data_IF_094852698548
#
_entry.id   IF_094852698548
#
_cell.length_a   1.000
_cell.length_b   1.000
_cell.length_c   1.000
_cell.angle_alpha   90.00
_cell.angle_beta   90.00
_cell.angle_gamma   90.00
#
_symmetry.space_group_name_H-M   'P 1'
#
loop_
_entity.id
_entity.type
_entity.pdbx_description
1 polymer ?
#
# COMPACT_ATOMS: atom_id res chain seq x y z
N UNK A 1 -10.58 29.41 1.59
CA UNK A 1 -9.66 29.91 2.96
C UNK A 1 -10.09 28.27 3.07
N UNK A 2 -11.34 27.60 2.96
CA UNK A 2 -11.28 26.27 3.61
C UNK A 2 -10.18 24.67 3.23
N UNK A 3 -9.86 24.80 1.87
CA UNK A 3 -8.69 24.23 1.46
C UNK A 3 -7.78 24.26 2.51
N UNK A 4 -7.22 25.19 2.80
CA UNK A 4 -5.52 25.49 3.44
C UNK A 4 -6.16 24.50 4.74
N UNK A 5 -6.94 24.48 5.74
CA UNK A 5 -6.97 23.86 7.01
C UNK A 5 -6.75 22.17 6.94
N UNK A 6 -7.15 21.70 5.90
CA UNK A 6 -7.04 20.26 5.94
C UNK A 6 -5.98 19.69 4.77
N UNK A 7 -5.22 20.43 4.56
CA UNK A 7 -4.08 20.35 3.57
C UNK A 7 -3.31 19.64 4.14
N UNK A 8 -2.53 20.07 5.42
CA UNK A 8 -1.47 19.42 6.39
C UNK A 8 -2.01 17.88 6.76
N UNK A 9 -3.45 17.70 6.88
CA UNK A 9 -3.83 16.16 7.48
C UNK A 9 -4.12 15.63 5.93
N UNK A 10 -4.04 16.54 4.86
CA UNK A 10 -4.26 15.72 3.48
C UNK A 10 -2.92 14.87 3.87
N UNK A 11 -2.08 15.85 2.84
CA UNK A 11 -0.34 15.61 3.17
C UNK A 11 -0.15 14.13 3.91
N UNK A 12 -0.26 14.31 5.72
CA UNK A 12 -0.06 13.87 6.10
C UNK A 12 -0.58 12.32 6.04
N UNK A 13 -1.81 12.67 5.45
CA UNK A 13 -2.71 11.02 5.05
C UNK A 13 -2.27 10.33 3.73
N UNK A 14 -2.12 10.96 2.94
CA UNK A 14 -1.27 10.47 2.13
C UNK A 14 0.11 9.94 1.81
N UNK A 15 0.71 10.61 2.94
CA UNK A 15 2.65 9.47 3.33
C UNK A 15 2.42 8.27 3.96
N UNK A 16 0.93 8.19 4.96
CA UNK A 16 0.90 6.89 5.61
C UNK A 16 0.29 6.03 4.53
N UNK A 17 -0.53 6.43 3.72
CA UNK A 17 -0.95 5.75 2.40
C UNK A 17 0.16 4.87 2.01
N UNK A 18 1.30 5.92 1.38
CA UNK A 18 2.75 5.59 1.15
C UNK A 18 3.89 4.55 1.45
N UNK A 19 3.79 5.09 3.04
CA UNK A 19 4.66 4.04 3.99
C UNK A 19 3.81 2.82 4.31
N UNK A 20 2.13 2.43 4.33
CA UNK A 20 1.83 1.45 3.97
C UNK A 20 1.87 0.60 3.10
N UNK A 21 1.77 1.60 1.57
CA UNK A 21 2.83 0.78 0.16
C UNK A 21 3.92 0.08 0.28
N UNK A 22 4.63 0.22 0.83
CA UNK A 22 5.96 0.30 1.55
C UNK A 22 6.31 -1.05 1.88
N UNK A 23 5.27 -0.98 2.98
CA UNK A 23 5.49 -2.22 4.02
C UNK A 23 4.53 -3.28 3.06
N UNK A 24 3.19 -3.49 2.12
CA UNK A 24 2.65 -4.27 1.46
C UNK A 24 3.94 -4.82 1.03
N UNK A 25 4.75 -3.85 -0.17
CA UNK A 25 5.50 -4.57 -1.07
C UNK A 25 6.79 -4.20 -0.94
N UNK A 26 7.32 -4.86 1.02
CA UNK A 26 8.89 -4.76 1.22
C UNK A 26 9.60 -5.69 0.63
N UNK A 27 9.20 -6.97 0.13
CA UNK A 27 9.39 -7.87 -0.21
C UNK A 27 9.03 -8.51 -1.75
N UNK A 28 8.54 -7.46 -2.08
CA UNK A 28 8.11 -7.89 -3.55
C UNK A 28 9.04 -6.94 -4.39
N UNK A 29 9.02 -7.25 -6.05
CA UNK A 29 10.59 -7.00 -6.88
C UNK A 29 10.18 -5.21 -7.08
N UNK A 30 8.90 -5.00 -7.17
CA UNK A 30 8.39 -3.39 -7.35
C UNK A 30 8.00 -2.94 -5.55
N UNK A 31 9.00 -2.44 -4.97
CA UNK A 31 8.67 -2.45 -3.38
C UNK A 31 8.40 -0.75 -2.96
N UNK A 32 6.91 -0.47 -3.81
CA UNK A 32 6.33 1.22 -3.24
C UNK A 32 7.85 1.89 -3.57
N UNK A 33 8.49 2.50 -4.89
CA UNK A 33 9.49 3.40 -4.82
C UNK A 33 9.07 5.08 -4.45
N UNK A 34 9.45 5.82 -3.84
CA UNK A 34 8.89 7.11 -3.39
C UNK A 34 8.57 8.01 -4.86
N UNK A 35 8.87 7.92 -5.53
CA UNK A 35 8.74 8.41 -7.18
C UNK A 35 7.09 7.64 -7.90
N UNK A 36 6.80 6.80 -6.88
CA UNK A 36 5.63 6.30 -7.32
C UNK A 36 4.78 7.29 -6.30
N UNK A 37 4.52 7.57 -5.36
CA UNK A 37 3.89 8.96 -4.66
C UNK A 37 3.64 10.48 -5.91
N UNK A 38 4.12 10.18 -6.75
CA UNK A 38 4.15 11.65 -7.79
C UNK A 38 2.78 11.84 -8.41
N UNK A 39 1.62 11.29 -7.74
CA UNK A 39 0.04 11.27 -8.27
C UNK A 39 -0.31 12.75 -9.42
N UNK A 40 0.40 13.69 -8.72
CA UNK A 40 0.19 15.01 -9.19
C UNK A 40 0.86 15.55 -10.66
N UNK A 41 2.23 14.55 -11.00
CA UNK A 41 3.24 14.77 -12.17
C UNK A 41 3.05 14.12 -13.60
N UNK A 42 2.48 14.76 -14.53
CA UNK A 42 1.69 13.94 -15.68
C UNK A 42 3.03 13.73 -16.74
N UNK A 43 4.35 13.57 -15.91
CA UNK A 43 4.84 13.04 -17.06
C UNK A 43 5.98 12.60 -17.01
N UNK A 44 5.71 11.30 -15.57
CA UNK A 44 6.26 10.54 -14.96
C UNK A 44 5.95 8.81 -14.86
N UNK A 45 5.22 9.18 -14.12
CA UNK A 45 4.12 7.84 -14.00
C UNK A 45 2.69 7.84 -14.65
N UNK A 46 3.11 7.79 -16.62
CA UNK A 46 1.41 7.20 -17.11
C UNK A 46 1.74 5.72 -17.45
N UNK A 47 2.41 5.30 -16.20
CA UNK A 47 2.13 3.83 -16.51
C UNK A 47 0.58 3.36 -16.18
N UNK A 48 -0.44 2.83 -16.47
CA UNK A 48 -1.26 2.23 -15.84
C UNK A 48 -1.57 1.17 -15.35
N UNK A 49 -0.12 0.77 -14.31
CA UNK A 49 -0.24 -0.60 -14.12
C UNK A 49 -1.08 -1.35 -12.97
N UNK A 50 -0.99 -2.38 -12.45
CA UNK A 50 -1.17 -2.98 -11.25
C UNK A 50 -0.87 -1.98 -10.16
N UNK A 51 0.55 -2.00 -9.98
CA UNK A 51 0.83 -1.17 -8.77
C UNK A 51 0.48 0.04 -8.42
N UNK A 52 0.50 0.70 -9.87
CA UNK A 52 -0.39 1.87 -9.87
C UNK A 52 -1.48 2.52 -9.28
N UNK A 53 -2.68 1.04 -9.79
CA UNK A 53 -4.30 1.31 -9.33
C UNK A 53 -4.27 1.28 -7.27
N UNK A 54 -3.11 0.11 -7.02
CA UNK A 54 -2.70 0.11 -5.63
C UNK A 54 -2.22 1.52 -5.00
N UNK A 55 -1.42 1.91 -5.57
CA UNK A 55 -1.00 3.45 -5.00
C UNK A 55 -2.35 4.28 -4.88
N UNK A 56 -2.92 4.53 -5.69
CA UNK A 56 -4.19 5.46 -6.01
C UNK A 56 -5.11 5.20 -4.74
N UNK A 57 -5.17 3.64 -4.25
CA UNK A 57 -6.34 3.11 -3.90
C UNK A 57 -5.40 3.16 -2.31
N UNK A 58 -4.42 2.92 -1.63
CA UNK A 58 -4.20 3.49 -0.82
C UNK A 58 -3.66 4.84 -0.71
N UNK A 59 -3.65 5.89 -0.97
CA UNK A 59 -3.04 7.25 -0.78
C UNK A 59 -4.88 7.65 -0.81
N UNK A 60 -5.67 7.24 -1.78
CA UNK A 60 -7.13 7.84 -1.28
C UNK A 60 -7.71 7.11 -0.03
N UNK A 61 -7.10 6.50 0.32
CA UNK A 61 -7.14 5.60 1.69
C UNK A 61 -7.11 5.90 2.93
N UNK A 62 -5.46 6.39 2.41
CA UNK A 62 -5.19 6.96 3.89
C UNK A 62 -5.22 8.53 3.74
N UNK A 63 -5.60 8.88 3.09
CA UNK A 63 -6.28 10.62 3.08
C UNK A 63 -7.39 10.48 3.99
N UNK A 64 -8.39 10.11 3.69
CA UNK A 64 -9.61 9.49 4.52
C UNK A 64 -9.41 9.07 5.81
N UNK A 65 -9.14 7.97 5.79
CA UNK A 65 -8.44 7.59 7.06
C UNK A 65 -8.42 8.56 7.98
N UNK A 66 -7.04 9.56 7.73
CA UNK A 66 -6.72 10.24 8.27
C UNK A 66 -7.34 11.20 9.02
N UNK A 67 -8.54 11.74 7.77
CA UNK A 67 -9.68 12.89 7.90
C UNK A 67 -10.32 12.66 8.90
N UNK A 68 -10.68 11.67 9.02
CA UNK A 68 -11.56 11.16 9.82
C UNK A 68 -11.15 10.73 11.08
N UNK A 69 -10.01 10.46 11.27
CA UNK A 69 -9.71 10.23 12.63
C UNK A 69 -9.31 11.33 13.31
N UNK A 70 -8.76 12.74 12.48
CA UNK A 70 -8.63 13.93 13.13
C UNK A 70 -9.82 14.72 13.66
N UNK A 71 -11.37 14.44 12.64
CA UNK A 71 -12.42 14.65 12.89
C UNK A 71 -13.16 14.18 14.18
N UNK A 72 -13.10 12.81 14.19
CA UNK A 72 -13.34 12.19 15.85
C UNK A 72 -12.30 12.47 16.97
N UNK A 73 -11.57 12.48 16.44
CA UNK A 73 -10.23 13.59 17.53
C UNK A 73 -10.44 15.20 18.06
N UNK A 74 -11.47 15.37 17.32
CA UNK A 74 -11.68 16.88 17.32
C UNK A 74 -10.79 18.05 16.93
N UNK A 75 -9.75 17.49 16.29
CA UNK A 75 -9.04 18.72 15.76
C UNK A 75 -9.42 19.37 14.52
N UNK A 76 -10.54 18.81 14.11
CA UNK A 76 -11.66 20.27 13.15
C UNK A 76 -12.40 20.63 13.98
N UNK A 77 -12.88 22.21 13.89
CA UNK A 77 -14.05 22.68 14.30
C UNK A 77 -15.46 22.50 13.14
N UNK A 78 -15.23 22.21 12.26
CA UNK A 78 -15.99 22.41 11.20
C UNK A 78 -16.88 20.63 11.51
N UNK A 79 -16.52 19.75 12.14
CA UNK A 79 -16.90 18.28 12.41
C UNK A 79 -16.45 17.52 13.03
N UNK A 80 -17.73 16.61 13.35
CA UNK A 80 -17.05 15.72 14.93
C UNK A 80 -17.76 14.23 14.61
N UNK A 81 -18.12 13.63 15.29
CA UNK A 81 -18.24 12.15 15.47
C UNK A 81 -19.93 12.00 14.97
N UNK A 82 -20.00 10.98 14.25
CA UNK A 82 -20.78 10.73 14.12
C UNK A 82 -22.37 10.44 15.14
N UNK A 83 -23.25 10.85 15.55
CA UNK A 83 -24.01 10.89 16.74
C UNK A 83 -25.58 10.25 16.27
N UNK A 84 -25.48 10.27 14.54
CA UNK A 84 -27.07 9.59 14.12
C UNK A 84 -27.53 8.59 14.40
N UNK A 85 -26.68 7.77 15.54
CA UNK A 85 -27.32 6.87 15.65
C UNK A 85 -27.21 6.80 17.41
N UNK A 86 -26.67 7.61 18.11
CA UNK A 86 -26.44 7.38 19.27
C UNK A 86 -27.92 7.71 19.95
N UNK A 87 -27.75 6.53 21.21
CA UNK A 87 -29.26 6.26 21.78
C UNK A 87 -30.14 5.25 21.69
N UNK A 88 -29.65 5.15 20.56
CA UNK A 88 -30.70 3.63 19.82
C UNK A 88 -30.04 2.10 20.26
N UNK A 89 -31.00 1.17 20.55
CA UNK A 89 -30.83 0.18 20.94
C UNK A 89 -30.36 -0.43 19.43
N UNK A 90 -28.84 -1.15 19.93
CA UNK A 90 -27.96 -1.70 18.53
C UNK A 90 -28.19 -3.11 18.74
N UNK A 91 -29.12 -3.70 19.92
CA UNK A 91 -29.10 -5.15 19.80
C UNK A 91 -29.72 -5.61 21.07
N UNK A 92 -29.50 -7.34 21.75
CA UNK A 92 -29.22 -7.70 22.84
C UNK A 92 -28.87 -7.31 23.64
N UNK A 93 -29.04 -6.32 24.86
CA UNK A 93 -27.90 -5.67 25.88
C UNK A 93 -27.01 -4.62 25.09
N UNK A 94 -27.07 -3.97 24.35
CA UNK A 94 -26.06 -3.15 24.00
C UNK A 94 -26.80 -2.25 23.08
N UNK A 95 -26.07 -0.95 23.62
CA UNK A 95 -26.97 0.60 22.96
C UNK A 95 -25.86 1.20 21.80
N UNK A 96 -26.28 1.78 20.83
CA UNK A 96 -25.36 3.21 20.08
C UNK A 96 -24.99 4.38 21.16
N UNK A 97 -23.80 4.28 21.02
CA UNK A 97 -23.39 5.46 21.98
C UNK A 97 -22.06 5.74 21.97
N UNK A 98 -20.78 6.64 22.42
CA UNK A 98 -19.82 7.09 22.25
C UNK A 98 -19.42 7.86 21.22
N UNK A 99 -18.56 7.88 20.51
CA UNK A 99 -17.65 8.66 19.06
C UNK A 99 -17.85 7.34 17.80
N UNK A 100 -18.75 8.03 17.57
CA UNK A 100 -18.64 6.87 15.84
C UNK A 100 -18.07 7.60 15.05
N UNK A 101 -16.98 6.77 14.58
CA UNK A 101 -15.87 7.52 13.13
C UNK A 101 -17.01 8.38 11.99
N UNK A 102 -16.41 9.64 11.71
CA UNK A 102 -17.48 10.50 10.70
C UNK A 102 -16.57 10.09 9.45
N UNK A 103 -16.88 8.84 8.75
CA UNK A 103 -16.01 8.37 7.36
C UNK A 103 -16.75 9.12 6.14
N UNK A 104 -18.55 9.75 6.58
CA UNK A 104 -18.71 10.46 5.37
C UNK A 104 -17.91 11.44 5.54
N UNK A 105 -17.58 12.25 6.26
CA UNK A 105 -16.54 13.43 6.37
C UNK A 105 -15.49 13.31 5.33
N UNK A 106 -14.47 12.53 6.07
CA UNK A 106 -13.58 12.34 5.46
C UNK A 106 -13.52 11.72 3.78
N UNK A 107 -14.63 10.97 3.58
CA UNK A 107 -14.54 10.43 2.45
C UNK A 107 -14.97 12.09 1.37
N UNK A 108 -15.68 12.60 1.90
CA UNK A 108 -16.24 14.26 0.83
C UNK A 108 -14.36 15.08 0.59
N UNK A 109 -13.99 15.08 1.48
CA UNK A 109 -12.81 15.91 1.96
C UNK A 109 -11.60 15.08 0.88
N UNK A 110 -11.36 13.83 1.12
CA UNK A 110 -10.68 12.97 0.68
C UNK A 110 -11.03 13.03 -1.33
N UNK A 111 -12.03 12.86 -1.70
CA UNK A 111 -12.72 13.22 -3.12
C UNK A 111 -12.57 14.53 -3.45
N UNK A 112 -12.36 15.52 -2.59
CA UNK A 112 -11.71 17.07 -3.15
C UNK A 112 -10.69 17.15 -3.47
N UNK A 113 -9.33 17.00 -2.31
CA UNK A 113 -7.99 16.59 -2.77
C UNK A 113 -7.60 15.70 -3.78
N UNK A 114 -7.99 14.43 -3.63
CA UNK A 114 -7.13 13.26 -4.33
C UNK A 114 -7.49 13.14 -5.58
N UNK A 115 -9.00 13.01 -5.93
CA UNK A 115 -9.80 12.87 -7.27
C UNK A 115 -9.37 14.34 -8.15
N UNK A 116 -9.54 15.41 -7.47
CA UNK A 116 -9.22 16.72 -8.11
C UNK A 116 -7.35 17.01 -8.92
N UNK A 117 -6.32 16.21 -8.31
CA UNK A 117 -5.52 15.97 -9.11
C UNK A 117 -5.59 14.77 -10.67
N UNK A 118 -6.53 14.52 -10.58
CA UNK A 118 -7.25 13.76 -11.84
C UNK A 118 -7.74 14.66 -12.61
N UNK A 119 -6.97 16.13 -13.79
CA UNK A 119 -7.36 16.71 -14.38
C UNK A 119 -7.83 16.41 -15.91
N UNK A 120 -7.36 15.10 -16.26
CA UNK A 120 -7.60 14.31 -17.15
C UNK A 120 -8.97 13.73 -17.83
N UNK A 121 -9.46 13.47 -18.87
CA UNK A 121 -10.66 13.32 -19.21
C UNK A 121 -10.33 12.06 -19.92
N UNK A 122 -9.25 11.32 -20.29
CA UNK A 122 -8.60 9.82 -20.44
C UNK A 122 -9.78 9.17 -19.85
N UNK A 123 -9.20 7.54 -20.48
CA UNK A 123 -9.40 6.38 -19.62
C UNK A 123 -8.67 6.08 -18.77
N UNK A 124 -7.45 6.77 -18.29
CA UNK A 124 -6.73 6.41 -17.31
C UNK A 124 -7.13 7.22 -16.34
N UNK A 125 -7.65 8.41 -16.45
CA UNK A 125 -8.31 9.64 -15.29
C UNK A 125 -9.97 8.91 -14.82
N UNK A 126 -10.10 8.04 -15.34
CA UNK A 126 -11.44 7.06 -15.20
C UNK A 126 -11.26 5.93 -14.64
N UNK A 127 -10.09 5.46 -14.78
CA UNK A 127 -9.26 4.29 -14.01
C UNK A 127 -8.39 4.78 -12.39
N UNK A 128 -8.11 6.01 -12.63
CA UNK A 128 -7.88 6.49 -11.35
C UNK A 128 -8.49 7.20 -10.34
N UNK A 129 -9.72 7.30 -10.77
CA UNK A 129 -10.53 7.69 -10.49
C UNK A 129 -11.70 6.42 -9.30
N UNK A 130 -11.52 5.53 -10.20
CA UNK A 130 -12.58 4.44 -9.58
C UNK A 130 -11.39 3.91 -8.49
N UNK A 131 -9.97 3.56 -9.46
CA UNK A 131 -8.93 2.89 -8.12
C UNK A 131 -9.31 3.73 -6.80
N UNK A 132 -9.26 5.32 -6.66
CA UNK A 132 -9.28 5.98 -5.66
C UNK A 132 -10.61 5.72 -4.86
N UNK A 133 -11.90 5.41 -5.44
CA UNK A 133 -13.07 5.04 -4.73
C UNK A 133 -13.22 3.83 -4.09
N UNK A 134 -12.36 2.65 -4.65
CA UNK A 134 -11.83 1.29 -4.40
C UNK A 134 -11.48 1.86 -2.71
N UNK A 135 -10.28 2.63 -2.88
CA UNK A 135 -9.67 2.51 -1.28
C UNK A 135 -10.52 3.37 -0.10
N UNK A 136 -11.42 4.40 -0.94
CA UNK A 136 -12.35 4.80 0.36
C UNK A 136 -13.26 3.79 0.70
N UNK A 137 -13.90 3.19 -0.63
CA UNK A 137 -14.79 2.07 0.06
C UNK A 137 -14.16 1.26 0.84
N UNK A 138 -12.60 0.77 0.72
CA UNK A 138 -11.73 -0.08 2.01
C UNK A 138 -11.83 0.49 3.43
N UNK A 139 -11.83 1.77 3.18
CA UNK A 139 -11.86 2.14 4.87
C UNK A 139 -13.29 2.08 5.34
N UNK A 140 -14.27 2.18 4.45
CA UNK A 140 -15.64 2.02 5.17
C UNK A 140 -16.05 0.73 5.34
N UNK A 141 -15.53 -0.52 4.58
CA UNK A 141 -15.95 -1.49 4.67
C UNK A 141 -14.83 -2.52 5.56
N UNK A 142 -13.62 -1.99 6.16
CA UNK A 142 -13.22 -2.42 7.42
C UNK A 142 -13.62 -2.02 8.64
N UNK A 143 -14.50 -0.71 8.41
CA UNK A 143 -15.25 -0.71 9.99
C UNK A 143 -15.42 -1.75 10.79
N UNK A 144 -15.32 -1.43 12.44
CA UNK A 144 -15.48 -2.29 13.35
C UNK A 144 -16.42 -1.53 13.65
N UNK A 145 -17.25 -2.41 14.78
CA UNK A 145 -17.94 -2.11 15.95
C UNK A 145 -17.06 -2.30 17.31
N UNK A 146 -16.50 -1.40 17.77
CA UNK A 146 -16.15 -1.13 19.16
C UNK A 146 -16.89 -1.14 20.45
N UNK A 147 -16.78 -1.76 21.01
CA UNK A 147 -17.77 -1.76 22.45
C UNK A 147 -17.14 -1.50 24.01
N UNK A 148 -17.62 -1.21 24.79
CA UNK A 148 -17.38 -0.79 26.27
C UNK A 148 -18.24 -1.72 27.00
N UNK A 149 -18.24 -2.14 28.08
CA UNK A 149 -18.63 -2.71 28.91
C UNK A 149 -19.17 -2.02 30.59
N UNK A 150 -20.05 -2.10 30.81
CA UNK A 150 -20.70 -1.15 31.94
C UNK A 150 -21.73 -2.25 32.76
N UNK A 151 -21.82 -3.16 32.69
CA UNK A 151 -22.15 -4.25 33.61
C UNK A 151 -20.91 -4.19 35.28
N UNK A 152 -22.22 -4.62 36.18
CA UNK A 152 -21.89 -5.45 37.47
C UNK A 152 -19.94 -5.64 37.52
N UNK A 153 -19.12 -5.13 37.84
CA UNK A 153 -17.60 -6.09 38.38
C UNK A 153 -17.36 -5.68 36.86
N UNK A 154 -17.12 -5.27 35.86
CA UNK A 154 -16.77 -5.19 34.16
C UNK A 154 -17.15 -5.86 33.38
N UNK A 155 -18.61 -6.57 33.89
CA UNK A 155 -19.33 -7.61 32.63
C UNK A 155 -19.77 -6.88 31.75
N UNK A 156 -20.15 -7.69 30.71
CA UNK A 156 -20.55 -6.81 29.48
C UNK A 156 -22.23 -7.42 29.49
N UNK A 157 -22.54 -7.71 30.27
CA UNK A 157 -24.38 -7.76 30.63
C UNK A 157 -25.08 -6.52 29.74
N UNK A 158 -24.76 -4.94 29.99
CA UNK A 158 -25.11 -4.36 29.05
C UNK A 158 -23.39 -3.26 28.73
N UNK A 159 -24.02 -2.84 27.34
CA UNK A 159 -22.02 -2.43 26.72
C UNK A 159 -22.91 -1.10 25.91
N UNK A 160 -22.07 -0.36 25.44
CA UNK A 160 -22.27 0.73 24.77
C UNK A 160 -21.59 0.22 23.66
N UNK A 161 -21.28 0.90 22.31
CA UNK A 161 -21.02 0.66 21.16
C UNK A 161 -20.98 1.62 20.31
N UNK A 162 -19.46 1.53 19.58
CA UNK A 162 -19.90 2.79 18.25
C UNK A 162 -19.01 2.14 17.06
N UNK A 163 -19.27 2.97 15.51
CA UNK A 163 -18.47 2.20 15.00
C UNK A 163 -17.09 3.22 14.67
N UNK A 164 -15.91 2.45 14.58
CA UNK A 164 -14.71 2.91 14.90
C UNK A 164 -13.90 2.42 13.29
N UNK A 165 -12.99 2.86 12.88
CA UNK A 165 -12.06 2.86 12.03
C UNK A 165 -11.46 1.41 12.10
N UNK A 166 -11.16 1.14 11.37
CA UNK A 166 -10.15 -0.52 11.41
C UNK A 166 -8.63 0.10 11.86
N UNK A 167 -7.34 -0.59 12.00
CA UNK A 167 -6.18 -0.84 12.06
C UNK A 167 -6.11 -0.21 10.57
N UNK A 168 -5.00 1.08 10.25
CA UNK A 168 -4.28 0.95 8.76
C UNK A 168 -4.43 -0.04 7.79
N UNK A 169 -3.04 -0.29 8.88
CA UNK A 169 -2.38 -2.03 8.80
C UNK A 169 -3.55 -3.32 8.05
N UNK A 170 -4.59 -3.00 8.48
CA UNK A 170 -5.84 -4.00 7.91
C UNK A 170 -6.42 -2.96 6.85
N UNK A 171 -6.32 -1.90 6.38
CA UNK A 171 -6.77 -2.03 5.31
C UNK A 171 -5.95 -1.62 4.37
N UNK A 172 -4.62 -1.35 4.81
CA UNK A 172 -3.45 -2.01 3.90
C UNK A 172 -3.64 -3.53 3.35
N UNK A 173 -3.73 -4.26 4.49
CA UNK A 173 -3.90 -5.68 4.06
C UNK A 173 -5.53 -6.18 3.09
N UNK A 174 -6.50 -5.63 3.28
CA UNK A 174 -7.54 -5.14 2.50
C UNK A 174 -7.35 -4.96 0.56
N UNK A 175 -6.62 -4.35 0.61
CA UNK A 175 -5.92 -3.90 -0.42
C UNK A 175 -5.23 -4.36 -1.30
N UNK A 176 -4.28 -5.26 -0.48
CA UNK A 176 -3.23 -5.88 -0.80
C UNK A 176 -3.83 -7.18 -1.67
N UNK A 177 -5.06 -7.59 -1.22
CA UNK A 177 -5.80 -8.71 -1.51
C UNK A 177 -6.51 -8.34 -3.00
N UNK A 178 -7.02 -6.85 -2.34
CA UNK A 178 -8.24 -6.50 -3.91
C UNK A 178 -6.83 -6.48 -4.89
N UNK A 179 -5.33 -6.24 -4.62
CA UNK A 179 -4.33 -6.18 -5.68
C UNK A 179 -3.85 -7.69 -6.06
N UNK A 180 -4.10 -8.28 -5.88
CA UNK A 180 -3.97 -9.77 -6.39
C UNK A 180 -4.85 -10.20 -7.28
N UNK A 181 -5.58 -9.54 -6.97
CA UNK A 181 -7.50 -9.98 -7.52
C UNK A 181 -7.32 -8.96 -8.68
N UNK A 182 -6.93 -7.70 -9.09
CA UNK A 182 -7.44 -6.85 -9.72
C UNK A 182 -7.42 -7.59 -11.33
N UNK A 183 -8.30 -6.57 -12.00
CA UNK A 183 -8.71 -7.18 -13.30
C UNK A 183 -7.54 -5.90 -14.83
N UNK A 184 -7.42 -6.60 -15.32
CA UNK A 184 -6.68 -5.64 -16.47
C UNK A 184 -8.29 -5.14 -17.20
N UNK A 185 -8.10 -4.28 -17.96
CA UNK A 185 -9.14 -3.67 -18.71
C UNK A 185 -8.80 -3.64 -19.89
N UNK A 186 -9.38 -4.46 -20.99
CA UNK A 186 -8.83 -4.64 -22.30
C UNK A 186 -9.86 -3.33 -23.02
N UNK A 187 -9.18 -2.48 -23.95
CA UNK A 187 -9.94 -1.36 -24.30
C UNK A 187 -10.16 -1.71 -25.79
N UNK A 188 -11.18 -1.86 -26.09
CA UNK A 188 -11.25 -2.46 -27.52
C UNK A 188 -11.03 -1.28 -28.85
N UNK A 189 -9.60 -1.11 -29.63
CA UNK A 189 -9.16 -0.61 -29.81
C UNK A 189 -9.64 0.23 -30.96
N UNK A 190 -10.71 -0.62 -31.91
CA UNK A 190 -11.62 -0.28 -33.20
C UNK A 190 -12.63 1.13 -32.81
N UNK A 191 -12.96 1.13 -31.81
CA UNK A 191 -14.15 2.10 -31.30
C UNK A 191 -13.16 3.59 -30.64
N UNK A 192 -11.84 3.65 -30.43
CA UNK A 192 -11.17 4.69 -30.38
C UNK A 192 -10.56 5.50 -31.52
N UNK A 193 -10.56 4.87 -32.47
CA UNK A 193 -10.31 5.13 -33.75
C UNK A 193 -11.08 5.76 -34.54
N UNK A 194 -12.25 6.29 -34.30
CA UNK A 194 -13.45 6.74 -34.40
C UNK A 194 -13.27 8.43 -33.93
N UNK A 195 -12.92 9.17 -34.51
CA UNK A 195 -12.50 10.76 -33.39
C UNK A 195 -13.07 11.45 -32.93
N UNK A 196 -14.55 10.89 -32.49
CA UNK A 196 -15.69 11.54 -31.36
C UNK A 196 -15.42 11.09 -29.95
N UNK A 197 -15.05 11.63 -29.38
CA UNK A 197 -14.69 11.62 -27.86
C UNK A 197 -16.37 11.39 -27.25
N UNK A 198 -17.46 11.66 -27.55
CA UNK A 198 -18.40 11.02 -26.95
C UNK A 198 -18.37 9.35 -26.88
N UNK A 199 -17.98 8.72 -28.03
CA UNK A 199 -18.63 7.26 -28.40
C UNK A 199 -17.54 6.77 -27.41
N UNK A 200 -16.62 7.22 -27.23
CA UNK A 200 -15.47 6.77 -26.48
C UNK A 200 -15.79 6.05 -24.73
N UNK A 201 -16.22 8.05 -24.59
CA UNK A 201 -16.64 7.71 -23.32
C UNK A 201 -18.44 7.11 -22.76
N UNK A 202 -19.32 6.37 -23.81
CA UNK A 202 -20.34 5.44 -23.82
C UNK A 202 -19.38 4.16 -23.59
N UNK A 203 -18.49 3.64 -24.41
CA UNK A 203 -17.48 2.48 -24.54
C UNK A 203 -17.14 2.39 -23.31
N UNK A 204 -16.44 3.54 -22.69
CA UNK A 204 -15.56 2.72 -21.11
C UNK A 204 -16.70 2.87 -20.25
N UNK A 205 -17.53 3.97 -20.09
CA UNK A 205 -18.35 3.55 -19.12
C UNK A 205 -19.02 2.47 -19.32
N UNK A 206 -19.62 1.52 -20.04
CA UNK A 206 -19.98 0.34 -20.44
C UNK A 206 -18.89 -0.85 -19.86
N UNK A 207 -18.00 -0.74 -19.86
CA UNK A 207 -16.59 -1.48 -19.36
C UNK A 207 -16.43 -1.49 -18.25
N UNK A 208 -16.69 0.18 -17.30
CA UNK A 208 -16.73 -0.07 -16.05
C UNK A 208 -17.89 -0.59 -15.62
N UNK A 209 -19.30 -1.35 -16.33
CA UNK A 209 -20.21 -1.12 -15.42
C UNK A 209 -20.57 -3.08 -15.04
N UNK A 210 -19.46 -3.98 -16.00
CA UNK A 210 -19.27 -5.11 -15.30
C UNK A 210 -18.07 -5.07 -14.39
N UNK A 211 -17.18 -3.80 -13.54
CA UNK A 211 -16.22 -4.21 -12.93
C UNK A 211 -16.74 -3.64 -11.03
N UNK A 212 -16.46 -4.76 -10.58
CA UNK A 212 -17.32 -4.32 -9.17
C UNK A 212 -16.57 -3.16 -8.70
N UNK A 213 -17.35 -2.15 -7.45
CA UNK A 213 -16.96 -1.41 -7.44
C UNK A 213 -16.01 -1.63 -5.90
N UNK A 214 -15.58 -2.60 -5.84
CA UNK A 214 -14.69 -2.78 -4.75
C UNK A 214 -13.22 -3.83 -5.46
N UNK A 215 -13.21 -3.16 -6.66
CA UNK A 215 -12.25 -3.96 -7.40
C UNK A 215 -11.31 -3.09 -8.00
N UNK A 216 -10.09 -3.50 -7.95
CA UNK A 216 -8.84 -2.46 -8.66
C UNK A 216 -8.99 -2.90 -9.75
N UNK A 217 -8.76 -2.18 -10.67
CA UNK A 217 -8.18 -1.86 -12.31
C UNK A 217 -7.06 -1.43 -12.59
N UNK A 218 -6.48 -1.85 -14.00
CA UNK A 218 -5.48 -1.51 -14.28
C UNK A 218 -5.41 -1.83 -16.13
N UNK A 219 -4.68 -0.86 -16.96
CA UNK A 219 -4.46 -0.93 -18.46
C UNK A 219 -3.37 -1.82 -19.16
N UNK A 220 -2.00 -1.94 -18.14
CA UNK A 220 -0.92 -1.87 -18.75
C UNK A 220 -0.39 -2.93 -18.15
N UNK A 221 0.26 -3.76 -18.50
CA UNK A 221 1.06 -4.77 -17.94
C UNK A 221 2.27 -4.12 -17.15
N UNK A 222 2.53 -4.64 -15.75
CA UNK A 222 3.39 -4.48 -15.26
C UNK A 222 4.64 -4.96 -15.74
N UNK A 223 6.04 -4.09 -15.76
CA UNK A 223 7.13 -3.73 -16.44
C UNK A 223 7.92 -4.96 -15.94
N UNK A 224 8.67 -5.93 -16.57
CA UNK A 224 9.91 -6.26 -15.49
C UNK A 224 10.88 -5.39 -14.14
N UNK A 225 10.40 -5.78 -13.19
CA UNK A 225 11.32 -4.78 -11.99
C UNK A 225 12.62 -5.69 -11.60
N UNK A 226 12.85 -6.25 -12.11
CA UNK A 226 13.97 -7.02 -11.94
C UNK A 226 15.73 -5.98 -12.43
N UNK A 227 15.27 -5.82 -13.83
CA UNK A 227 16.52 -4.53 -14.41
C UNK A 227 16.36 -3.17 -13.69
N UNK A 228 17.02 -2.34 -13.62
CA UNK A 228 17.12 -0.78 -13.34
C UNK A 228 16.87 -0.29 -14.53
N UNK A 229 15.42 0.87 -14.14
CA UNK A 229 15.62 1.38 -15.81
C UNK A 229 15.29 2.46 -15.31
N UNK A 230 15.96 3.77 -15.00
CA UNK A 230 15.89 5.24 -14.91
C UNK A 230 15.17 6.24 -15.01
N UNK A 231 14.90 5.96 -16.72
CA UNK A 231 13.58 6.69 -17.30
C UNK A 231 12.13 5.74 -16.54
N UNK A 232 11.96 4.94 -16.29
CA UNK A 232 10.52 4.38 -15.79
C UNK A 232 10.73 4.94 -14.24
N UNK A 233 11.77 5.23 -13.98
CA UNK A 233 12.16 4.96 -12.09
C UNK A 233 12.17 3.43 -11.12
N UNK A 234 12.60 2.94 -12.25
CA UNK A 234 12.65 1.61 -11.62
C UNK A 234 14.39 1.47 -10.89
N UNK A 235 14.56 0.92 -9.73
CA UNK A 235 15.71 0.81 -9.05
C UNK A 235 16.54 -0.26 -9.39
N UNK A 236 16.06 -1.62 -9.82
CA UNK A 236 15.80 -2.85 -9.78
C UNK A 236 15.91 -3.44 -8.39
N UNK A 237 16.18 -4.74 -8.77
CA UNK A 237 16.25 -5.58 -7.43
C UNK A 237 17.53 -5.53 -6.90
N UNK A 238 18.78 -5.32 -7.40
CA UNK A 238 20.36 -5.33 -6.45
C UNK A 238 20.07 -4.59 -5.80
N UNK A 239 21.12 -4.60 -4.87
CA UNK A 239 21.35 -4.41 -3.52
C UNK A 239 20.24 -4.25 -2.26
N UNK A 240 19.16 -5.42 -2.74
CA UNK A 240 18.12 -5.42 -2.04
C UNK A 240 18.48 -6.39 -0.75
N UNK A 241 17.81 -6.33 0.60
CA UNK A 241 17.74 -7.34 1.29
C UNK A 241 16.32 -8.15 1.16
N UNK A 242 16.85 -9.38 1.20
CA UNK A 242 15.62 -10.85 1.52
C UNK A 242 16.17 -11.72 2.37
N UNK A 243 15.32 -12.55 2.89
CA UNK A 243 15.18 -13.07 4.04
C UNK A 243 14.48 -14.35 3.41
N UNK A 244 15.69 -15.34 4.22
CA UNK A 244 15.57 -16.74 3.77
C UNK A 244 15.23 -17.76 5.34
N UNK A 245 16.19 -17.58 6.35
CA UNK A 245 15.88 -18.09 7.64
C UNK A 245 15.25 -17.03 8.71
N UNK A 246 13.95 -17.67 8.99
CA UNK A 246 13.85 -16.99 10.46
C UNK A 246 12.31 -17.70 10.90
N UNK A 247 12.23 -18.20 11.90
CA UNK A 247 11.33 -18.81 13.05
C UNK A 247 9.65 -17.90 12.87
N UNK A 248 9.61 -16.99 12.56
CA UNK A 248 8.59 -16.10 12.61
C UNK A 248 8.18 -15.39 10.55
N UNK A 249 8.64 -15.90 10.11
CA UNK A 249 8.48 -15.36 8.56
C UNK A 249 7.17 -16.32 8.08
N UNK A 250 6.49 -15.53 7.50
CA UNK A 250 5.10 -15.98 6.63
C UNK A 250 6.40 -17.13 5.35
N UNK A 251 5.24 -17.89 4.40
CA UNK A 251 5.86 -18.97 3.04
C UNK A 251 6.52 -17.38 2.42
N UNK A 252 5.60 -16.33 1.92
CA UNK A 252 5.79 -15.06 1.58
C UNK A 252 7.22 -14.65 1.22
N UNK A 253 7.70 -14.07 2.41
CA UNK A 253 8.66 -13.40 2.77
C UNK A 253 9.80 -14.97 3.04
N UNK A 254 10.30 -15.62 3.35
CA UNK A 254 10.59 -16.87 2.93
C UNK A 254 11.51 -17.00 1.83
N UNK A 255 10.60 -16.61 0.65
CA UNK A 255 10.77 -17.05 -0.94
C UNK A 255 11.25 -15.43 -1.45
N UNK A 256 11.56 -14.52 -0.48
CA UNK A 256 12.11 -13.27 -1.28
C UNK A 256 13.47 -13.38 -1.68
N UNK A 257 14.40 -13.94 -1.11
CA UNK A 257 15.86 -14.14 -1.91
C UNK A 257 15.02 -15.05 -3.24
N UNK A 258 14.49 -16.22 -3.30
CA UNK A 258 14.28 -16.48 -4.82
C UNK A 258 13.68 -15.52 -5.85
N UNK A 259 12.69 -14.76 -5.35
CA UNK A 259 11.97 -14.12 -5.94
C UNK A 259 12.65 -12.53 -6.64
N UNK A 260 13.71 -11.49 -5.89
CA UNK A 260 14.22 -10.67 -5.48
C UNK A 260 15.63 -10.98 -5.78
N UNK A 261 16.16 -11.94 -6.13
CA UNK A 261 17.39 -12.23 -6.36
C UNK A 261 17.61 -13.68 -7.90
N UNK A 262 17.63 -14.57 -7.24
CA UNK A 262 17.65 -15.67 -8.28
C UNK A 262 17.31 -15.92 -9.40
N UNK A 263 15.35 -15.55 -9.50
CA UNK A 263 14.93 -15.13 -10.52
C UNK A 263 15.04 -14.23 -11.55
N UNK A 264 15.39 -13.16 -10.79
CA UNK A 264 15.71 -11.91 -12.01
C UNK A 264 17.46 -12.29 -11.79
N UNK A 265 18.53 -13.40 -11.87
CA UNK A 265 19.85 -13.29 -12.79
C UNK A 265 20.82 -13.12 -11.23
N UNK A 266 20.11 -12.89 -10.08
CA UNK A 266 20.97 -12.07 -9.18
C UNK A 266 21.66 -13.59 -8.37
N UNK A 267 22.75 -13.32 -7.34
CA UNK A 267 23.18 -14.06 -6.58
C UNK A 267 22.49 -13.29 -5.13
N UNK A 268 22.37 -14.67 -3.75
CA UNK A 268 22.28 -14.15 -2.53
C UNK A 268 23.86 -13.83 -2.02
N UNK A 269 24.03 -13.00 -1.27
CA UNK A 269 25.20 -12.61 -0.18
C UNK A 269 24.98 -12.54 0.86
N UNK A 270 25.57 -13.32 1.33
CA UNK A 270 25.27 -13.12 2.98
C UNK A 270 26.20 -12.17 4.02
N UNK A 271 25.32 -10.89 4.28
CA UNK A 271 26.43 -9.88 4.90
C UNK A 271 26.25 -9.88 6.42
N UNK A 272 27.33 -10.13 7.24
CA UNK A 272 27.18 -9.58 8.61
C UNK A 272 26.89 -8.34 9.00
N UNK A 273 25.86 -7.70 9.73
CA UNK A 273 25.84 -6.37 10.27
C UNK A 273 25.69 -6.08 11.42
N UNK A 274 25.79 -5.26 12.03
CA UNK A 274 25.85 -5.13 13.56
C UNK A 274 24.44 -4.30 13.66
N UNK A 275 23.52 -4.63 14.31
CA UNK A 275 22.22 -4.00 14.69
C UNK A 275 22.47 -3.68 16.35
N UNK A 276 21.72 -2.42 16.46
CA UNK A 276 21.80 -2.41 17.74
C UNK A 276 20.27 -2.42 18.25
N UNK A 277 19.70 -2.82 19.10
CA UNK A 277 18.74 -3.03 19.90
C UNK A 277 18.22 -2.65 21.10
N UNK A 278 17.38 -1.94 21.80
CA UNK A 278 16.67 -2.23 23.18
C UNK A 278 16.90 -3.50 23.98
N UNK A 279 17.77 -3.96 24.76
CA UNK A 279 17.70 -4.73 25.71
C UNK A 279 17.68 -4.94 27.33
N UNK A 280 17.88 -6.01 28.11
CA UNK A 280 17.78 -5.58 29.37
C UNK A 280 17.05 -4.90 30.26
N UNK A 281 15.45 -4.00 29.72
CA UNK A 281 14.93 -3.23 29.87
C UNK A 281 14.05 -3.39 31.59
N UNK A 282 14.55 -2.95 31.83
CA UNK A 282 13.76 -2.50 33.57
C UNK A 282 13.08 -1.77 33.44
N UNK A 283 11.91 -2.18 34.33
CA UNK A 283 10.82 -0.87 34.85
C UNK A 283 11.03 -0.86 35.68
N UNK A 284 10.98 0.91 36.28
CA UNK A 284 11.46 1.83 37.40
C UNK A 284 9.89 1.98 37.98
N UNK A 285 9.14 2.12 38.99
CA UNK A 285 8.47 1.98 39.80
C UNK A 285 8.57 3.59 39.61
N UNK A 286 7.38 4.47 39.41
CA UNK A 286 7.11 5.77 38.31
C UNK A 286 7.55 5.86 37.29
N UNK A 287 6.59 4.66 36.27
CA UNK A 287 6.52 4.62 35.20
C UNK A 287 7.96 4.77 34.11
N UNK A 288 8.78 4.51 34.35
CA UNK A 288 9.59 4.68 33.41
C UNK A 288 10.48 3.64 33.04
N UNK A 289 10.14 3.15 31.91
CA UNK A 289 11.25 1.71 31.05
C UNK A 289 13.26 2.25 30.81
N UNK A 290 13.81 1.78 31.70
CA UNK A 290 15.32 1.90 31.34
C UNK A 290 15.83 0.54 30.91
N UNK A 291 16.39 0.68 29.53
CA UNK A 291 16.92 -0.43 28.84
C UNK A 291 18.25 -0.18 28.20
N UNK A 292 19.07 -0.79 28.14
CA UNK A 292 20.40 -0.47 27.92
C UNK A 292 20.22 -0.83 25.87
N UNK A 293 21.67 -0.77 25.44
CA UNK A 293 21.58 -0.72 24.10
C UNK A 293 22.46 -1.94 23.77
N UNK A 294 21.86 -3.01 23.54
CA UNK A 294 23.01 -4.02 23.12
C UNK A 294 22.79 -3.92 21.44
N UNK A 295 24.44 -4.69 21.10
CA UNK A 295 25.06 -5.18 19.77
C UNK A 295 25.18 -6.24 19.53
N UNK A 296 24.14 -7.17 18.30
CA UNK A 296 24.55 -8.04 17.99
C UNK A 296 24.96 -7.92 16.87
N UNK A 297 25.05 -9.39 15.98
CA UNK A 297 25.90 -9.63 14.92
C UNK A 297 24.54 -10.38 14.02
N UNK A 298 23.72 -9.87 13.07
CA UNK A 298 22.77 -10.47 12.41
C UNK A 298 23.17 -10.82 10.88
N UNK A 299 23.00 -12.09 10.26
CA UNK A 299 23.19 -12.27 9.56
C UNK A 299 22.06 -11.83 8.33
N UNK A 300 22.54 -10.76 7.57
CA UNK A 300 21.21 -10.33 6.39
C UNK A 300 21.51 -11.20 4.92
N UNK A 301 20.34 -11.25 4.07
CA UNK A 301 20.90 -12.10 3.04
C UNK A 301 20.87 -10.75 2.18
N UNK A 302 21.76 -10.11 0.55
CA UNK A 302 21.43 -8.82 -0.55
C UNK A 302 21.33 -10.13 -1.73
N UNK A 303 20.86 -9.24 -2.12
CA UNK A 303 20.90 -9.57 -3.90
C UNK A 303 22.18 -8.66 -4.25
N UNK A 304 22.83 -9.45 -5.22
CA UNK A 304 24.04 -8.97 -5.97
C UNK A 304 23.97 -9.45 -7.29
N UNK A 305 25.19 -9.02 -7.85
CA UNK A 305 25.18 -9.10 -9.80
C UNK A 305 26.65 -10.51 -9.20
N UNK A 306 26.73 -11.43 -10.36
CA UNK A 306 27.27 -12.47 -10.49
C UNK A 306 28.16 -11.67 -11.06
N UNK A 307 29.11 -12.09 -10.18
CA UNK A 307 30.61 -11.78 -10.75
C UNK A 307 31.08 -12.06 -12.34
N UNK A 308 31.14 -11.77 -13.55
CA UNK A 308 31.31 -11.94 -14.70
C UNK A 308 33.23 -12.12 -14.77
N UNK A 309 33.42 -13.14 -13.88
CA UNK A 309 34.79 -13.31 -13.62
C UNK A 309 35.03 -14.87 -13.24
N UNK A 310 34.89 -15.85 -14.15
CA UNK A 310 36.04 -16.86 -14.17
C UNK A 310 35.42 -17.93 -15.98
N UNK A 311 35.73 -17.02 -16.82
CA UNK A 311 35.49 -17.67 -17.84
C UNK A 311 36.87 -18.74 -17.84
N UNK A 312 36.71 -19.65 -17.85
CA UNK A 312 37.50 -20.84 -18.07
C UNK A 312 38.40 -20.79 -18.86
N UNK A 313 39.58 -19.93 -18.75
CA UNK A 313 40.95 -20.16 -20.05
C UNK A 313 40.99 -21.14 -20.62
N UNK A 314 40.53 -21.04 -21.98
CA UNK A 314 41.15 -21.95 -23.03
C UNK A 314 41.92 -22.34 -23.20
N UNK A 315 42.51 -23.12 -22.67
CA UNK A 315 44.14 -23.74 -22.91
C UNK A 315 43.98 -24.23 -24.33
N UNK A 316 44.74 -22.97 -25.22
CA UNK A 316 45.14 -23.73 -26.63
C UNK A 316 46.35 -24.60 -26.05
N UNK A 317 45.43 -26.02 -26.83
CA UNK A 317 46.17 -27.18 -27.04
C UNK A 317 46.65 -27.00 -28.40
N UNK A 318 48.32 -26.63 -28.09
CA UNK A 318 49.20 -26.41 -29.20
C UNK A 318 49.11 -27.81 -30.20
N UNK A 319 48.39 -27.66 -31.55
CA UNK A 319 48.73 -28.86 -32.13
C UNK A 319 49.58 -29.21 -32.28
N UNK A 320 50.60 -30.27 -32.03
CA UNK A 320 52.07 -30.71 -32.11
C UNK A 320 51.30 -31.66 -33.49
N UNK A 321 51.47 -31.21 -34.75
CA UNK A 321 51.30 -32.10 -35.71
C UNK A 321 52.77 -32.95 -35.88
N UNK A 322 52.27 -34.40 -36.15
CA UNK A 322 53.08 -35.45 -36.72
C UNK A 322 54.31 -35.15 -37.82
N UNK A 323 55.18 -34.78 -38.13
CA UNK A 323 56.10 -35.21 -38.83
C UNK A 323 56.52 -36.38 -39.03
N UNK A 324 56.38 -37.45 -39.43
CA UNK A 324 56.87 -38.26 -39.88
C UNK A 324 56.19 -39.90 -40.38
#
# INVERSE_FOLDING_TARGET
QAYLTYSSSVAAGAHSGMEECKFQFGWERWNCPESALQLSTHNRLRSATRETSFVHAISSAGVMYTLTRNCSLGDFESCGCDDSRNGRVGGRGWVWGGCSDNVEFGEKVSKLFVDALETGHDTRALINLHNNEVGRLAVKDTMKRACKCHGVSGSCSIQTCWLQLAEFREIGNYLKIKYDQAHKLEMDKRRVRAGNSADSRGATAQTFHHVHATELVFLEDSPDYCTRNASLGHHGTEGRECLQTGKNLSQWEKRSCRRLCTECGLRVEERRTEVVSSCNCKFHWCCTVRCEQCRTLVAKHFCTRRDSAAAPNHVRQRNRGHRR
#
